data_IF_011082537644
#
_entry.id   IF_011082537644
#
_cell.length_a   1.000
_cell.length_b   1.000
_cell.length_c   1.000
_cell.angle_alpha   90.00
_cell.angle_beta   90.00
_cell.angle_gamma   90.00
#
_symmetry.space_group_name_H-M   'P 1'
#
loop_
_entity.id
_entity.type
_entity.pdbx_description
1 polymer ?
#
# COMPACT_ATOMS: atom_id res chain seq x y z
N UNK A 1 24.39 15.32 3.18
CA UNK A 1 22.92 14.81 2.78
C UNK A 1 21.26 15.10 3.51
N UNK A 2 20.49 15.20 3.13
CA UNK A 2 19.64 15.78 3.49
C UNK A 2 18.29 14.83 3.90
N UNK A 3 18.35 13.90 4.24
CA UNK A 3 17.47 12.42 4.40
C UNK A 3 17.32 12.30 5.76
N UNK A 4 16.28 11.95 6.19
CA UNK A 4 15.63 11.57 7.21
C UNK A 4 16.62 10.73 8.09
N UNK A 5 16.44 10.87 9.62
CA UNK A 5 16.86 9.21 10.32
C UNK A 5 15.63 8.45 10.38
N UNK A 6 16.13 7.32 10.01
CA UNK A 6 15.28 6.05 10.11
C UNK A 6 15.05 5.36 11.51
N UNK A 7 14.22 5.08 12.21
CA UNK A 7 13.81 5.11 13.56
C UNK A 7 13.32 3.47 13.39
N UNK A 8 13.95 2.43 14.50
CA UNK A 8 13.29 1.16 14.29
C UNK A 8 11.47 1.39 14.40
N UNK A 9 10.66 0.52 13.08
CA UNK A 9 9.13 0.98 13.06
C UNK A 9 8.94 2.01 12.07
N UNK A 10 10.14 2.54 11.83
CA UNK A 10 9.84 3.15 10.37
C UNK A 10 9.53 2.31 8.99
N UNK A 11 8.48 2.57 8.25
CA UNK A 11 7.63 1.68 7.38
C UNK A 11 8.28 2.90 5.99
N UNK A 12 8.76 1.82 4.97
CA UNK A 12 9.20 2.86 3.68
C UNK A 12 7.98 2.16 2.60
N UNK A 13 7.77 3.29 2.12
CA UNK A 13 6.55 2.87 1.03
C UNK A 13 7.57 3.13 -0.77
N UNK A 14 7.54 2.24 -1.23
CA UNK A 14 8.84 2.09 -2.33
C UNK A 14 7.80 2.74 -3.30
N UNK A 15 6.86 2.71 -3.58
CA UNK A 15 5.90 3.55 -4.91
C UNK A 15 5.36 2.32 -5.36
N UNK A 16 4.16 2.80 -6.42
CA UNK A 16 3.11 2.27 -6.63
C UNK A 16 3.18 2.03 -8.34
N UNK A 17 3.18 1.21 -9.02
CA UNK A 17 3.81 1.25 -10.42
C UNK A 17 2.30 1.76 -11.46
N UNK A 18 2.18 2.07 -12.35
CA UNK A 18 1.36 2.06 -13.37
C UNK A 18 0.18 1.20 -13.43
N UNK A 19 -1.23 2.01 -13.21
CA UNK A 19 -1.87 1.51 -13.43
C UNK A 19 -3.13 1.52 -12.34
N UNK A 20 -2.74 2.53 -11.11
CA UNK A 20 -3.73 3.30 -10.32
C UNK A 20 -5.02 3.62 -10.96
N UNK A 21 -6.68 3.47 -10.02
CA UNK A 21 -7.02 4.02 -10.12
C UNK A 21 -8.20 4.64 -9.04
N UNK A 22 -9.27 5.57 -9.56
CA UNK A 22 -10.25 5.66 -8.75
C UNK A 22 -10.81 4.35 -8.02
N UNK A 23 -10.77 4.86 -6.54
CA UNK A 23 -11.52 4.15 -5.30
C UNK A 23 -12.55 4.57 -4.78
N UNK A 24 -14.38 3.93 -5.09
CA UNK A 24 -15.20 4.04 -4.69
C UNK A 24 -15.72 3.16 -3.39
N UNK A 25 -17.06 4.14 -2.87
CA UNK A 25 -17.72 3.50 -1.60
C UNK A 25 -18.03 2.02 -2.25
N UNK A 26 -18.24 0.87 -1.42
CA UNK A 26 -18.14 0.06 -1.41
C UNK A 26 -17.44 -0.95 -2.01
N UNK A 27 -16.22 -0.33 -2.67
CA UNK A 27 -14.94 -1.62 -3.16
C UNK A 27 -14.52 -2.58 -2.24
N UNK A 28 -13.84 -3.31 -2.65
CA UNK A 28 -12.91 -4.33 -1.61
C UNK A 28 -11.71 -4.58 -2.58
N UNK A 29 -11.09 -3.81 -1.47
CA UNK A 29 -9.64 -3.83 -2.14
C UNK A 29 -8.81 -5.06 -1.88
N UNK A 30 -7.97 -5.82 -2.88
CA UNK A 30 -7.46 -6.91 -2.10
C UNK A 30 -5.86 -6.57 -3.01
N UNK A 31 -4.90 -6.80 -1.97
CA UNK A 31 -3.66 -6.55 -2.15
C UNK A 31 -2.39 -7.83 -1.77
N UNK A 32 -1.77 -8.30 -2.54
CA UNK A 32 -0.74 -9.50 -2.88
C UNK A 32 0.74 -9.12 -2.36
N UNK A 33 1.59 -9.73 -1.75
CA UNK A 33 2.64 -9.69 -2.06
C UNK A 33 3.06 -11.15 -2.52
N UNK A 34 3.31 -10.98 -3.92
CA UNK A 34 3.68 -12.27 -5.03
C UNK A 34 2.43 -13.04 -4.85
N UNK A 35 2.58 -14.20 -4.25
CA UNK A 35 1.06 -14.80 -4.42
C UNK A 35 -0.01 -14.88 -3.03
N UNK A 36 1.22 -14.28 -2.36
CA UNK A 36 0.21 -14.34 -0.87
C UNK A 36 -0.70 -13.08 -0.77
N UNK A 37 -2.47 -13.33 -0.24
CA UNK A 37 -2.73 -12.04 -0.09
C UNK A 37 -2.56 -11.42 0.97
N UNK A 38 -2.31 -10.44 1.28
CA UNK A 38 -2.05 -9.56 2.70
C UNK A 38 -2.43 -8.42 2.98
N UNK A 39 -3.07 -8.00 1.86
CA UNK A 39 -4.36 -6.72 1.94
C UNK A 39 -6.14 -7.24 1.46
N UNK A 40 -7.18 -7.40 2.86
CA UNK A 40 -7.99 -7.09 2.41
C UNK A 40 -8.69 -6.43 3.02
N UNK A 41 -9.55 -5.12 2.30
CA UNK A 41 -10.11 -3.79 2.60
C UNK A 41 -11.12 -3.49 1.91
N UNK A 42 -12.67 -3.47 2.98
CA UNK A 42 -13.69 -2.93 2.85
C UNK A 42 -13.80 -1.65 3.15
N UNK A 43 -13.99 -0.99 1.45
CA UNK A 43 -14.25 0.81 1.39
C UNK A 43 -15.76 0.88 1.79
N UNK A 44 -15.85 1.71 2.60
CA UNK A 44 -17.15 2.30 3.40
C UNK A 44 -17.43 3.89 3.19
#
# INVERSE_FOLDING_TARGET
>A
SKFCTLKIGDLIFTGTPAGVGKVNAGDILEGYIFDKKVLKVSVK
#
